data_IF_178146744042
#
_entry.id   IF_178146744042
#
_cell.length_a   1.000
_cell.length_b   1.000
_cell.length_c   1.000
_cell.angle_alpha   90.00
_cell.angle_beta   90.00
_cell.angle_gamma   90.00
#
_symmetry.space_group_name_H-M   'P 1'
#
loop_
_entity.id
_entity.type
_entity.pdbx_description
1 polymer ?
#
# COMPACT_ATOMS: atom_id res chain seq x y z
N UNK A 1 -11.42 -2.40 0.88
CA UNK A 1 -10.94 -1.93 -0.08
C UNK A 1 -10.47 -0.43 -0.88
N UNK A 2 -9.22 -0.17 -1.33
CA UNK A 2 -8.80 1.25 -1.34
C UNK A 2 -8.08 0.89 -2.99
N UNK A 3 -8.95 1.41 -3.74
CA UNK A 3 -8.02 1.83 -5.23
C UNK A 3 -6.83 2.73 -5.45
N UNK A 4 -6.10 2.57 -5.95
CA UNK A 4 -4.54 3.23 -5.92
C UNK A 4 -4.05 3.00 -7.11
N UNK A 5 -4.23 3.85 -8.30
CA UNK A 5 -4.02 3.60 -9.39
C UNK A 5 -4.46 2.03 -10.31
N UNK A 6 -3.64 1.49 -10.62
CA UNK A 6 -4.25 0.05 -11.32
C UNK A 6 -3.94 -1.13 -10.30
N UNK A 7 -3.84 -0.38 -8.56
CA UNK A 7 -3.65 -1.34 -7.64
C UNK A 7 -5.16 -1.62 -6.79
N UNK A 8 -5.48 -2.45 -6.62
CA UNK A 8 -6.49 -2.63 -5.18
C UNK A 8 -5.69 -3.06 -3.84
N UNK A 9 -6.02 -2.34 -2.87
CA UNK A 9 -5.37 -2.39 -1.61
C UNK A 9 -6.37 -2.77 -0.42
N UNK A 10 -6.10 -3.69 0.05
CA UNK A 10 -6.62 -4.16 1.03
C UNK A 10 -6.25 -3.51 3.03
N UNK A 11 -6.80 -2.53 2.87
CA UNK A 11 -6.25 -2.10 4.40
C UNK A 11 -6.12 -2.73 5.06
N UNK A 12 -7.40 -3.52 5.51
CA UNK A 12 -7.26 -4.27 6.61
C UNK A 12 -6.65 -5.85 7.14
N UNK A 13 -5.91 -6.36 5.64
CA UNK A 13 -5.17 -7.25 5.67
C UNK A 13 -3.51 -6.42 6.02
N UNK A 14 -3.51 -5.68 5.16
CA UNK A 14 -2.04 -4.64 5.70
C UNK A 14 -1.92 -4.36 7.17
N UNK A 15 -2.75 -3.97 7.63
CA UNK A 15 -2.86 -3.27 8.97
C UNK A 15 -2.25 -5.00 10.10
N UNK A 16 -3.57 -6.07 9.64
CA UNK A 16 -3.24 -7.17 10.85
C UNK A 16 -1.24 -7.85 9.80
N UNK A 17 -1.02 -7.11 8.68
CA UNK A 17 0.09 -8.23 8.77
C UNK A 17 1.14 -7.24 9.22
N UNK A 18 0.83 -5.94 8.99
CA UNK A 18 1.91 -5.30 10.40
C UNK A 18 1.81 -5.46 11.72
N UNK A 19 0.36 -5.62 12.05
CA UNK A 19 0.53 -6.25 13.85
C UNK A 19 1.03 -7.37 13.52
N UNK A 20 1.31 -8.06 12.86
CA UNK A 20 2.05 -9.48 12.84
C UNK A 20 3.61 -9.66 12.83
N UNK A 21 4.30 -8.21 13.28
CA UNK A 21 5.58 -7.94 12.94
C UNK A 21 5.97 -7.95 11.16
N UNK A 22 5.56 -7.77 9.88
CA UNK A 22 6.21 -7.68 9.02
C UNK A 22 7.00 -6.21 8.58
N UNK A 23 7.40 -6.11 8.23
CA UNK A 23 8.41 -4.94 7.85
C UNK A 23 8.38 -4.85 6.29
N UNK A 24 7.82 -3.62 6.48
CA UNK A 24 7.69 -3.45 4.52
C UNK A 24 8.95 -1.92 4.30
N UNK A 25 9.52 -1.76 3.18
CA UNK A 25 10.13 -0.54 2.67
C UNK A 25 9.32 0.62 2.56
N UNK A 26 9.54 1.17 3.50
CA UNK A 26 9.52 2.48 3.63
C UNK A 26 9.87 3.72 3.70
N UNK A 27 9.82 4.75 2.44
CA UNK A 27 11.18 5.85 2.77
C UNK A 27 10.31 6.95 4.06
N UNK A 28 11.21 6.80 5.00
CA UNK A 28 11.31 7.98 5.82
C UNK A 28 10.98 9.37 5.52
N UNK A 29 9.18 9.14 5.59
CA UNK A 29 8.47 10.65 5.34
C UNK A 29 8.51 11.10 6.91
N UNK A 30 9.32 12.18 6.99
CA UNK A 30 9.02 13.09 8.36
C UNK A 30 7.95 13.49 7.67
N UNK A 31 6.88 14.01 8.79
CA UNK A 31 5.08 14.37 8.75
C UNK A 31 5.24 15.10 7.41
N UNK A 32 5.04 15.22 6.46
CA UNK A 32 4.85 16.10 5.13
C UNK A 32 3.76 16.12 4.68
N UNK A 33 2.22 16.35 4.67
CA UNK A 33 1.58 17.15 4.06
C UNK A 33 0.90 15.77 3.39
N UNK A 34 -0.23 15.58 3.89
CA UNK A 34 -1.43 14.61 3.90
C UNK A 34 -1.76 15.21 2.16
N UNK A 35 -1.71 14.43 1.06
CA UNK A 35 -2.37 14.91 -0.14
C UNK A 35 -3.22 13.98 -0.42
N UNK A 36 -4.50 14.22 -1.28
CA UNK A 36 -5.80 12.83 -1.33
C UNK A 36 -5.59 11.98 -2.17
N UNK A 37 -3.91 11.50 -2.90
CA UNK A 37 -3.68 10.37 -3.64
C UNK A 37 -3.14 9.75 -2.80
N UNK A 38 -2.47 9.69 -1.66
CA UNK A 38 -2.20 8.65 -0.59
C UNK A 38 -2.76 8.33 0.43
N UNK A 39 -2.81 7.01 1.19
CA UNK A 39 -3.39 6.44 2.27
C UNK A 39 -2.32 6.42 3.62
N UNK A 40 -2.84 6.80 4.56
CA UNK A 40 -2.03 6.54 5.56
C UNK A 40 -2.28 5.91 6.33
N UNK A 41 -1.33 5.11 7.02
CA UNK A 41 -1.80 3.98 8.17
C UNK A 41 -0.72 4.57 8.96
N UNK A 42 -1.11 4.14 10.75
CA UNK A 42 -0.35 4.43 11.71
C UNK A 42 -0.15 3.18 12.45
N UNK A 43 1.10 2.65 12.72
CA UNK A 43 1.08 1.32 13.31
C UNK A 43 1.86 1.80 15.07
N UNK A 44 1.78 1.11 15.63
CA UNK A 44 2.09 1.67 16.86
C UNK A 44 3.47 1.92 17.07
N UNK A 45 4.13 2.22 15.88
CA UNK A 45 6.02 2.49 15.69
C UNK A 45 6.31 2.95 14.57
N UNK A 46 5.38 2.80 12.97
CA UNK A 46 5.62 3.14 12.10
C UNK A 46 4.42 3.53 11.60
N UNK A 47 4.88 4.96 10.89
CA UNK A 47 3.63 5.46 10.31
C UNK A 47 3.73 5.45 8.52
N UNK A 48 2.55 4.62 7.66
CA UNK A 48 3.24 4.30 6.49
C UNK A 48 2.35 5.14 5.62
N UNK A 49 3.23 5.48 4.31
CA UNK A 49 2.41 6.52 3.12
C UNK A 49 1.84 5.38 2.26
N UNK A 50 0.95 4.88 1.82
CA UNK A 50 0.77 4.13 1.14
C UNK A 50 0.19 4.50 -0.65
N UNK A 51 1.28 4.36 -1.30
CA UNK A 51 1.32 5.39 -2.85
C UNK A 51 1.76 4.12 -3.34
N UNK A 52 1.19 4.43 -4.64
CA UNK A 52 1.98 3.77 -5.63
C UNK A 52 3.12 3.30 -5.87
N UNK A 53 4.04 3.89 -5.58
CA UNK A 53 5.95 3.31 -5.20
C UNK A 53 5.72 2.57 -4.11
N UNK A 54 5.00 3.30 -2.96
CA UNK A 54 5.31 2.31 -1.42
C UNK A 54 4.94 0.38 -2.43
N UNK A 55 3.69 0.31 -2.76
CA UNK A 55 2.68 -0.77 -3.69
C UNK A 55 4.08 -1.21 -4.53
N UNK A 56 4.42 -0.73 -5.40
CA UNK A 56 5.55 -1.06 -6.30
C UNK A 56 7.09 -1.44 -5.55
N UNK A 57 7.21 -1.02 -4.71
CA UNK A 57 8.40 -1.62 -3.59
C UNK A 57 8.21 -2.60 -2.94
N UNK A 58 7.27 -2.56 -2.68
CA UNK A 58 6.38 -3.84 -1.60
C UNK A 58 5.58 -4.96 -2.82
N UNK A 59 5.74 -5.14 -3.95
CA UNK A 59 5.41 -5.69 -4.99
C UNK A 59 4.90 -7.22 -4.69
N UNK A 60 5.84 -7.73 -4.68
CA UNK A 60 5.95 -9.04 -4.41
C UNK A 60 5.52 -9.64 -3.09
N UNK A 61 6.12 -8.96 -1.87
CA UNK A 61 5.17 -9.45 -0.56
C UNK A 61 4.24 -8.74 -0.07
N UNK A 62 3.03 -7.65 -0.77
CA UNK A 62 1.77 -7.56 -0.86
C UNK A 62 0.60 -8.30 -1.79
N UNK A 63 1.85 -8.60 -2.87
CA UNK A 63 0.47 -9.70 -3.76
C UNK A 63 0.93 -11.54 -2.66
N UNK A 64 1.96 -11.33 -2.51
CA UNK A 64 2.18 -13.16 -2.06
C UNK A 64 0.84 -13.18 -1.08
N UNK A 65 0.67 -12.19 0.24
CA UNK A 65 0.10 -11.83 1.57
C UNK A 65 -1.74 -11.47 0.95
N UNK A 66 -2.04 -11.32 -0.54
CA UNK A 66 -3.10 -10.94 -0.82
C UNK A 66 -3.65 -9.53 -0.16
N UNK A 67 -2.61 -8.64 -0.40
CA UNK A 67 -2.95 -7.62 0.39
C UNK A 67 -3.37 -6.27 -0.94
N UNK A 68 -2.50 -6.64 -2.09
CA UNK A 68 -2.57 -5.87 -3.06
C UNK A 68 -2.68 -6.56 -4.40
N UNK A 69 -4.17 -6.19 -5.08
CA UNK A 69 -4.09 -6.97 -6.59
C UNK A 69 -3.71 -5.74 -7.49
N UNK A 70 -3.41 -6.34 -8.82
CA UNK A 70 -3.47 -5.48 -10.04
C UNK A 70 -4.69 -5.57 -10.29
N UNK A 71 -5.72 -4.55 -10.31
CA UNK A 71 -6.68 -4.26 -11.16
C UNK A 71 -6.43 -3.87 -12.72
N UNK A 72 -6.53 -5.36 -13.62
CA UNK A 72 -6.35 -5.34 -14.62
C UNK A 72 -7.75 -4.34 -15.64
N UNK A 73 -8.38 -3.37 -14.97
CA UNK A 73 -9.64 -2.58 -15.44
C UNK A 73 -9.49 -2.29 -16.49
N UNK A 74 -9.43 -2.94 -17.63
CA UNK A 74 -9.47 -2.71 -19.17
C UNK A 74 -8.48 -1.78 -19.54
N UNK A 75 -6.99 -2.29 -19.76
CA UNK A 75 -6.16 -1.53 -20.96
C UNK A 75 -7.07 -1.84 -22.14
N UNK A 76 -8.09 -0.85 -22.66
CA UNK A 76 -8.57 -1.31 -24.16
C UNK A 76 -7.32 -0.29 -24.71
N UNK A 77 -6.75 -1.42 -25.40
CA UNK A 77 -6.09 -1.89 -26.50
C UNK A 77 -6.27 -0.77 -27.61
N UNK A 78 -5.81 0.33 -27.57
CA UNK A 78 -5.33 1.15 -29.11
C UNK A 78 -4.35 0.46 -29.26
#
# INVERSE_FOLDING_TARGET
MIEIDEFVFDKDKFILSVHNGEIYKTKHTSSEVINNHDFLIISSKLTYKINRNFILDNLDILMNKKIVFVNIKNKKKY
#
